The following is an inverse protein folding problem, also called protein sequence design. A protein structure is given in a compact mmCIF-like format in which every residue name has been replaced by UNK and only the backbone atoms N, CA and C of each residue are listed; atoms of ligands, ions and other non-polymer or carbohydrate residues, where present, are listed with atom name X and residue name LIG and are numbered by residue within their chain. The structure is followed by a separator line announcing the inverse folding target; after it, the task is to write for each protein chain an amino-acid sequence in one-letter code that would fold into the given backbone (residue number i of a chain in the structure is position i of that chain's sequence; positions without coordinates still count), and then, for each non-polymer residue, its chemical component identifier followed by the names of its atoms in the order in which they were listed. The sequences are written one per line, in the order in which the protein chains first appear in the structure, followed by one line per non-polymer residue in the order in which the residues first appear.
data_IF_942691225489
#
_entry.id   IF_942691225489
#
_cell.length_a   1.000
_cell.length_b   1.000
_cell.length_c   1.000
_cell.angle_alpha   90.00
_cell.angle_beta   90.00
_cell.angle_gamma   90.00
#
_symmetry.space_group_name_H-M   'P 1'
#
loop_
_entity.id
_entity.type
_entity.pdbx_description
1 polymer ?
#
# COMPACT_ATOMS: atom_id res chain seq x y z
N UNK A 1 -10.45 14.01 -4.72
CA UNK A 1 -9.87 12.53 -4.84
C UNK A 1 -10.32 11.89 -3.60
N UNK A 2 -9.93 12.37 -2.57
CA UNK A 2 -10.45 12.37 -1.44
C UNK A 2 -12.22 12.09 -1.24
N UNK A 3 -12.79 12.70 -1.40
CA UNK A 3 -14.19 13.46 -1.62
C UNK A 3 -14.96 12.55 -2.66
N UNK A 4 -14.37 12.00 -3.76
CA UNK A 4 -14.63 11.26 -4.28
C UNK A 4 -14.97 9.61 -3.63
N UNK A 5 -13.72 9.38 -3.19
CA UNK A 5 -14.06 7.80 -2.59
C UNK A 5 -14.95 8.11 -1.28
N UNK A 6 -15.12 9.23 -0.60
CA UNK A 6 -16.53 8.76 0.00
C UNK A 6 -17.75 9.40 -0.50
N UNK A 7 -17.22 9.57 -1.25
CA UNK A 7 -19.23 9.46 -1.75
C UNK A 7 -19.68 8.22 -2.49
N UNK A 8 -18.64 7.57 -2.71
CA UNK A 8 -18.75 6.07 -3.45
C UNK A 8 -19.42 5.37 -1.41
N UNK A 9 -19.63 6.09 -0.67
CA UNK A 9 -19.76 4.82 0.64
C UNK A 9 -18.13 4.64 1.25
N UNK A 10 -17.48 5.06 0.94
CA UNK A 10 -15.79 4.85 1.61
C UNK A 10 -16.03 5.32 2.81
N UNK A 11 -15.37 4.40 4.12
CA UNK A 11 -14.99 5.46 5.16
C UNK A 11 -13.72 5.35 4.71
N UNK A 12 -12.87 6.64 5.02
CA UNK A 12 -11.44 7.24 5.23
C UNK A 12 -10.43 5.71 6.41
N UNK A 13 -10.84 5.51 7.41
CA UNK A 13 -10.51 3.83 7.77
C UNK A 13 -10.34 2.63 6.75
N UNK A 14 -11.59 2.46 6.38
CA UNK A 14 -11.60 1.15 5.22
C UNK A 14 -10.55 1.85 3.77
N UNK A 15 -10.42 2.85 3.21
CA UNK A 15 -9.23 2.98 2.99
C UNK A 15 -8.55 2.95 2.47
N UNK A 16 -7.87 3.58 4.23
CA UNK A 16 -6.59 3.19 4.52
C UNK A 16 -5.79 2.21 4.88
N UNK A 17 -7.21 0.62 5.41
CA UNK A 17 -6.82 -0.32 5.43
C UNK A 17 -6.61 -0.90 3.87
N UNK A 18 -6.92 -0.35 3.12
CA UNK A 18 -7.18 -1.25 1.73
C UNK A 18 -5.66 -0.74 1.29
N UNK A 19 -5.25 0.30 1.81
CA UNK A 19 -4.07 1.25 1.18
C UNK A 19 -2.93 0.52 2.23
N UNK A 20 -2.86 -0.17 3.11
CA UNK A 20 -2.48 -0.74 4.03
C UNK A 20 -1.91 -2.56 3.51
N UNK A 21 -2.95 -3.01 3.44
CA UNK A 21 -2.74 -4.15 2.34
C UNK A 21 -1.78 -4.28 0.80
N UNK A 22 -2.19 -3.12 0.28
CA UNK A 22 -1.68 -3.02 -0.87
C UNK A 22 0.19 -2.56 -1.01
N UNK A 23 0.17 -1.61 0.02
CA UNK A 23 1.45 -1.52 0.14
C UNK A 23 2.29 -2.73 0.76
N UNK A 24 1.75 -3.68 1.64
CA UNK A 24 1.85 -4.46 1.99
C UNK A 24 2.48 -5.37 0.77
N UNK A 25 1.44 -5.90 -0.16
CA UNK A 25 1.48 -6.94 -1.01
C UNK A 25 3.08 -6.41 -2.54
N UNK A 26 2.92 -5.32 -2.04
CA UNK A 26 3.76 -4.50 -3.34
C UNK A 26 5.25 -4.77 -2.49
N UNK A 27 5.44 -4.70 -1.03
CA UNK A 27 6.55 -4.88 -0.76
C UNK A 27 7.11 -6.35 -0.75
N UNK A 28 5.90 -6.84 -0.62
CA UNK A 28 6.32 -8.18 -0.48
C UNK A 28 6.50 -8.62 -2.13
N UNK A 29 6.23 -8.39 -3.25
CA UNK A 29 6.76 -8.63 -4.42
C UNK A 29 8.11 -8.35 -4.64
N UNK A 30 7.97 -6.81 -4.28
CA UNK A 30 9.92 -6.46 -4.66
C UNK A 30 10.65 -6.89 -4.10
N UNK A 31 10.50 -7.41 -2.75
CA UNK A 31 11.56 -8.41 -1.95
C UNK A 31 11.60 -9.56 -2.41
N UNK A 32 10.79 -10.29 -2.94
CA UNK A 32 10.25 -11.62 -3.45
C UNK A 32 10.98 -11.83 -4.94
N UNK A 33 10.89 -10.60 -5.49
CA UNK A 33 11.93 -10.48 -7.04
C UNK A 33 13.23 -10.12 -6.55
N UNK A 34 13.53 -8.93 -5.77
CA UNK A 34 15.12 -8.90 -5.52
C UNK A 34 15.63 -10.10 -5.14
N UNK A 35 15.20 -11.36 -4.28
CA UNK A 35 15.70 -12.54 -4.09
C UNK A 35 16.14 -13.61 -5.57
N UNK A 36 15.49 -13.41 -6.53
CA UNK A 36 15.35 -13.41 -7.37
C UNK A 36 14.07 -14.66 -7.85
N UNK A 37 13.15 -14.37 -7.25
CA UNK A 37 12.11 -15.15 -7.86
C UNK A 37 11.47 -15.27 -9.10
N UNK A 38 10.55 -15.48 -9.47
CA UNK A 38 9.89 -14.84 -11.17
C UNK A 38 8.44 -14.43 -10.58
N UNK A 39 8.02 -13.74 -11.14
CA UNK A 39 6.36 -13.63 -10.74
C UNK A 39 5.00 -14.64 -10.44
N UNK A 40 5.63 -15.90 -11.40
CA UNK A 40 4.70 -17.24 -11.43
C UNK A 40 5.17 -17.32 -9.71
N UNK A 41 6.59 -17.40 -9.35
CA UNK A 41 6.95 -18.27 -7.84
C UNK A 41 6.30 -17.06 -7.36
N UNK A 42 6.31 -15.92 -7.11
CA UNK A 42 5.79 -15.11 -6.21
C UNK A 42 4.09 -15.50 -5.98
N UNK A 43 3.86 -15.58 -7.09
CA UNK A 43 2.00 -15.52 -7.18
C UNK A 43 1.68 -16.65 -6.32
N UNK A 44 2.89 -18.22 -6.60
CA UNK A 44 2.50 -19.41 -5.81
C UNK A 44 2.48 -18.80 -4.04
N UNK A 45 3.82 -18.28 -3.78
CA UNK A 45 4.23 -17.97 -2.59
C UNK A 45 3.14 -17.04 -1.43
N UNK A 46 2.69 -15.77 -2.50
CA UNK A 46 1.72 -15.05 -2.11
C UNK A 46 0.35 -15.70 -1.81
N UNK A 47 -0.06 -16.37 -2.89
CA UNK A 47 -1.55 -16.73 -3.40
C UNK A 47 -2.46 -16.26 -3.53
N UNK A 48 -1.78 -15.15 -4.72
CA UNK A 48 -2.32 -14.21 -5.47
C UNK A 48 -3.25 -14.80 -6.81
N UNK A 49 -3.94 -14.22 -7.37
CA UNK A 49 -4.76 -14.57 -8.57
C UNK A 49 -4.03 -13.87 -9.32
N UNK A 50 -3.24 -14.56 -11.13
CA UNK A 50 -2.77 -14.62 -11.89
C UNK A 50 -2.35 -13.32 -12.11
N UNK A 51 -3.56 -12.38 -12.22
CA UNK A 51 -4.01 -11.16 -12.68
C UNK A 51 -2.90 -9.88 -11.61
N UNK A 52 -3.53 -10.24 -10.17
CA UNK A 52 -2.82 -9.35 -9.51
C UNK A 52 -1.75 -9.63 -9.15
N UNK A 53 -0.90 -10.42 -9.46
CA UNK A 53 0.48 -10.87 -9.49
C UNK A 53 1.29 -9.90 -10.16
N UNK A 54 0.37 -9.84 -11.86
CA UNK A 54 1.15 -8.74 -12.84
C UNK A 54 1.21 -7.70 -12.03
N UNK A 55 -0.51 -7.34 -11.56
CA UNK A 55 -0.08 -5.93 -11.30
C UNK A 55 0.54 -5.38 -10.54
N UNK A 56 0.72 -6.14 -9.19
CA UNK A 56 1.45 -5.90 -8.47
C UNK A 56 3.25 -5.73 -9.14
N UNK A 57 3.51 -6.79 -9.99
CA UNK A 57 4.79 -7.18 -10.06
C UNK A 57 5.12 -5.50 -10.85
N UNK A 58 4.24 -4.99 -11.77
CA UNK A 58 4.69 -3.84 -13.16
C UNK A 58 4.19 -2.68 -11.92
N UNK A 59 3.59 -2.79 -11.11
CA UNK A 59 3.44 -1.70 -9.78
C UNK A 59 4.56 -1.20 -9.32
N UNK A 60 4.88 -2.30 -8.70
CA UNK A 60 6.40 -2.38 -8.18
C UNK A 60 8.14 -1.90 -8.29
N UNK A 61 7.74 -2.14 -9.75
CA UNK A 61 8.74 -1.98 -11.11
C UNK A 61 9.24 -0.56 -10.93
N UNK A 62 10.67 -0.73 -10.95
CA UNK A 62 11.64 0.56 -10.40
C UNK A 62 11.08 0.77 -8.88
N UNK A 63 10.16 0.58 -8.02
CA UNK A 63 10.19 0.84 -6.43
C UNK A 63 11.17 0.48 -5.77
N UNK A 64 11.72 1.10 -4.94
CA UNK A 64 12.51 0.06 -3.68
C UNK A 64 11.59 -0.30 -2.80
N UNK A 65 12.45 -1.45 -2.49
CA UNK A 65 11.78 -2.17 -1.25
C UNK A 65 11.93 -1.65 -0.09
N UNK A 66 12.54 -0.87 0.45
CA UNK A 66 12.42 0.09 1.58
C UNK A 66 11.25 1.42 1.30
N UNK A 67 11.43 1.96 0.57
CA UNK A 67 10.25 2.33 0.39
C UNK A 67 8.69 2.07 0.77
N UNK A 68 8.97 1.14 -0.21
CA UNK A 68 7.21 0.29 0.37
C UNK A 68 7.22 0.16 1.35
N UNK A 69 8.54 -0.32 1.92
CA UNK A 69 8.24 -0.68 3.82
C UNK A 69 7.97 0.44 4.22
N UNK A 70 8.24 1.88 4.19
CA UNK A 70 8.55 2.77 5.43
C UNK A 70 6.92 3.46 5.02
N UNK A 71 6.51 3.24 3.45
CA UNK A 71 4.83 3.92 3.47
C UNK A 71 4.12 2.72 4.32
N UNK A 72 4.54 1.38 4.10
CA UNK A 72 3.66 0.69 4.84
C UNK A 72 3.69 0.65 6.30
N UNK A 73 4.90 1.15 6.84
CA UNK A 73 4.87 1.55 8.22
C UNK A 73 3.84 2.65 8.75
N UNK A 74 4.19 3.55 8.12
CA UNK A 74 3.46 4.67 8.15
C UNK A 74 2.00 4.26 8.61
N UNK A 75 1.44 3.70 7.43
CA UNK A 75 0.16 3.25 7.17
C UNK A 75 -0.46 2.67 8.74
N UNK A 76 0.62 1.91 8.85
CA UNK A 76 0.10 1.15 10.24
C UNK A 76 0.14 2.28 11.65
N UNK A 77 1.17 3.06 11.60
CA UNK A 77 1.28 3.67 12.28
C UNK A 77 -0.45 4.98 12.57
N UNK A 78 -0.72 5.18 11.32
CA UNK A 78 -1.48 5.54 11.37
C UNK A 78 -3.10 5.47 11.71
N UNK A 79 -3.07 4.38 11.38
CA UNK A 79 -4.48 3.31 12.04
C UNK A 79 -4.49 3.05 13.50
N UNK A 80 -3.24 2.88 14.12
CA UNK A 80 -2.58 2.84 15.16
C UNK A 80 -3.48 4.23 16.23
N UNK A 81 -3.07 5.46 15.52
CA UNK A 81 -3.16 6.62 15.96
C UNK A 81 -4.63 7.04 15.98
N UNK A 82 -5.13 6.21 14.80
CA UNK A 82 -6.79 6.26 15.17
C UNK A 82 -7.42 5.56 15.56
N UNK A 83 -7.42 4.28 15.66
CA UNK A 83 -7.44 3.65 17.22
C UNK A 83 -7.56 4.15 18.47
N UNK A 84 -6.45 4.87 18.94
CA UNK A 84 -6.03 5.10 19.98
C UNK A 84 -6.59 6.56 20.29
N UNK A 85 -7.18 7.18 19.07
CA UNK A 85 -7.95 8.63 19.80
C UNK A 85 -7.22 10.02 19.11
N UNK A 86 -5.69 9.50 18.61
CA UNK A 86 -4.68 10.64 18.32
C UNK A 86 -5.19 11.45 17.34
N UNK A 87 -5.64 10.78 16.36
CA UNK A 87 -5.51 11.07 15.16
C UNK A 87 -7.16 11.21 14.10
N UNK A 88 -7.75 12.06 13.21
CA UNK A 88 -8.86 11.67 12.74
C UNK A 88 -8.72 10.84 11.52
N UNK A 89 -9.64 9.82 11.31
CA UNK A 89 -9.63 9.23 10.03
C UNK A 89 -9.38 9.40 8.78
N UNK A 90 -10.08 11.32 8.89
CA UNK A 90 -9.61 11.76 7.58
C UNK A 90 -8.47 12.32 7.36
N UNK A 91 -7.81 12.79 8.44
CA UNK A 91 -6.90 13.84 8.61
C UNK A 91 -5.26 12.47 8.59
N UNK A 92 -5.39 11.01 9.00
CA UNK A 92 -4.92 9.84 8.56
C UNK A 92 -4.69 9.93 7.13
N UNK A 93 -5.57 9.90 6.72
CA UNK A 93 -6.14 9.35 5.22
C UNK A 93 -5.16 10.39 4.29
N UNK A 94 -5.22 11.60 4.34
CA UNK A 94 -5.17 12.95 3.46
C UNK A 94 -3.35 13.00 4.00
N UNK A 95 -3.10 12.59 5.62
CA UNK A 95 -1.65 12.35 5.27
C UNK A 95 -0.88 11.56 4.46
N UNK A 96 -1.51 10.22 4.27
CA UNK A 96 -0.84 9.04 3.97
C UNK A 96 -1.12 9.14 2.13
N UNK A 97 -2.11 9.89 1.99
CA UNK A 97 -1.87 9.67 0.38
C UNK A 97 -0.90 10.84 0.23
N UNK A 98 -0.85 12.09 0.84
CA UNK A 98 0.44 13.15 0.26
C UNK A 98 1.62 12.46 0.67
N UNK A 99 2.18 11.38 1.21
CA UNK A 99 3.04 11.16 1.62
C UNK A 99 3.32 9.93 0.27
N UNK A 100 2.31 9.19 -0.31
CA UNK A 100 2.14 8.97 -1.35
C UNK A 100 2.76 9.07 -2.40
N UNK A 101 2.37 10.82 -2.71
CA UNK A 101 1.94 11.26 -3.71
C UNK A 101 3.62 12.28 -3.91
N UNK A 102 4.38 12.30 -2.60
CA UNK A 102 5.60 13.02 -2.46
C UNK A 102 6.48 12.30 -2.45
N UNK A 103 6.23 10.75 -1.96
CA UNK A 103 7.30 9.79 -1.75
C UNK A 103 8.65 9.33 -3.38
N UNK A 104 7.96 9.66 -4.23
CA UNK A 104 8.55 9.21 -5.63
C UNK A 104 7.96 7.46 -6.07
N UNK A 105 7.01 7.05 -5.21
CA UNK A 105 6.44 6.25 -5.82
C UNK A 105 5.82 5.88 -6.97
N UNK A 106 5.19 7.06 -8.02
CA UNK A 106 4.65 7.29 -8.99
C UNK A 106 5.63 7.70 -10.09
N UNK A 107 6.91 7.30 -9.80
CA UNK A 107 8.27 7.75 -10.80
C UNK A 107 8.28 6.60 -11.60
#
# INVERSE_FOLDING_TARGET
MTNTLLQNGQNPVGILAMLTRQLRQLAHMRLALDAGNTVEQVQTLLKLHPYAAKQSARQCKGLKSASLKALYEDCVALDFDIKSGRMRDTVALDSILIKIATSKLAR
#
